data_IF_319093930848
#
_entry.id   IF_319093930848
#
_cell.length_a   1.000
_cell.length_b   1.000
_cell.length_c   1.000
_cell.angle_alpha   90.00
_cell.angle_beta   90.00
_cell.angle_gamma   90.00
#
_symmetry.space_group_name_H-M   'P 1'
#
loop_
_entity.id
_entity.type
_entity.pdbx_description
1 polymer ?
#
# COMPACT_ATOMS: atom_id res chain seq x y z
N UNK A 1 -14.84 13.36 -11.22
CA UNK A 1 -15.74 13.63 -9.78
C UNK A 1 -14.92 14.32 -8.56
N UNK A 2 -15.72 15.26 -7.80
CA UNK A 2 -15.05 16.14 -6.83
C UNK A 2 -15.31 15.67 -5.92
N UNK A 3 -14.31 14.98 -5.37
CA UNK A 3 -14.48 14.67 -3.59
C UNK A 3 -14.41 15.49 -2.65
N UNK A 4 -15.69 15.42 -2.34
CA UNK A 4 -16.00 16.18 -0.90
C UNK A 4 -16.14 16.43 0.59
N UNK A 5 -15.57 14.83 0.58
CA UNK A 5 -15.21 14.25 2.09
C UNK A 5 -14.20 14.71 2.52
N UNK A 6 -13.52 14.75 4.16
CA UNK A 6 -12.09 14.14 4.38
C UNK A 6 -11.81 13.23 5.22
N UNK A 7 -12.17 12.27 4.27
CA UNK A 7 -12.11 10.67 4.61
C UNK A 7 -10.69 10.08 3.57
N UNK A 8 -10.06 9.37 4.53
CA UNK A 8 -9.47 8.65 4.14
C UNK A 8 -9.26 7.01 4.82
N UNK A 9 -8.69 6.25 4.27
CA UNK A 9 -8.62 4.78 4.01
C UNK A 9 -7.34 4.38 3.51
N UNK A 10 -6.87 3.37 4.21
CA UNK A 10 -5.62 2.51 4.11
C UNK A 10 -5.90 1.20 4.33
N UNK A 11 -5.59 0.35 3.37
CA UNK A 11 -5.57 -1.66 3.69
C UNK A 11 -4.34 -1.82 3.27
N UNK A 12 -4.02 -2.41 4.69
CA UNK A 12 -2.47 -3.24 4.31
C UNK A 12 -2.84 -4.50 4.82
N UNK A 13 -2.65 -5.65 3.55
CA UNK A 13 -2.64 -6.69 3.17
C UNK A 13 -1.34 -7.17 3.88
N UNK A 14 -1.06 -7.65 4.85
CA UNK A 14 0.14 -8.34 5.10
C UNK A 14 0.56 -9.81 5.40
N UNK A 15 1.78 -10.41 4.38
CA UNK A 15 2.23 -11.75 4.50
C UNK A 15 3.45 -12.04 5.67
N UNK A 16 3.58 -12.40 6.58
CA UNK A 16 5.12 -12.20 7.48
C UNK A 16 5.37 -13.39 7.68
N UNK A 17 6.50 -13.80 6.90
CA UNK A 17 7.56 -15.22 7.29
C UNK A 17 7.76 -15.37 8.69
N UNK A 18 8.31 -16.36 9.40
CA UNK A 18 8.97 -16.47 10.62
C UNK A 18 10.34 -16.30 10.63
N UNK A 19 10.50 -15.22 11.76
CA UNK A 19 11.60 -14.39 11.67
C UNK A 19 12.75 -15.26 12.01
N UNK A 20 12.59 -16.64 12.31
CA UNK A 20 13.66 -17.43 12.13
C UNK A 20 12.85 -19.12 12.24
N UNK A 21 13.27 -19.48 10.61
CA UNK A 21 12.78 -20.59 9.94
C UNK A 21 13.58 -21.65 10.39
N UNK A 22 14.63 -21.38 11.48
CA UNK A 22 15.13 -22.94 12.19
C UNK A 22 14.42 -22.93 13.70
N UNK A 23 13.63 -22.29 13.74
CA UNK A 23 12.64 -22.36 15.02
C UNK A 23 11.46 -23.03 14.54
N UNK A 24 11.17 -24.05 14.39
CA UNK A 24 9.79 -24.61 14.51
C UNK A 24 8.55 -24.07 15.33
N UNK A 25 9.25 -23.12 16.15
CA UNK A 25 7.48 -22.44 16.58
C UNK A 25 7.58 -20.93 16.00
N UNK A 26 8.02 -20.78 15.17
CA UNK A 26 7.66 -19.62 14.36
C UNK A 26 6.95 -19.73 13.46
N UNK A 27 5.74 -18.80 13.70
CA UNK A 27 4.72 -19.10 13.00
C UNK A 27 4.42 -18.37 11.83
N UNK A 28 4.03 -18.50 10.66
CA UNK A 28 3.92 -17.58 9.54
C UNK A 28 2.98 -16.39 9.87
N UNK A 29 2.48 -14.91 9.88
CA UNK A 29 1.51 -14.31 10.27
C UNK A 29 0.85 -13.66 9.07
N UNK A 30 -0.56 -13.42 9.14
CA UNK A 30 -1.26 -13.21 8.23
C UNK A 30 -2.33 -11.89 8.70
N UNK A 31 -2.04 -10.71 8.44
CA UNK A 31 -2.64 -9.57 8.88
C UNK A 31 -3.01 -8.94 8.15
N UNK A 32 -4.29 -7.99 8.44
CA UNK A 32 -4.90 -7.07 7.63
C UNK A 32 -4.75 -5.42 8.70
N UNK A 33 -3.87 -4.30 8.03
CA UNK A 33 -4.42 -3.11 8.97
C UNK A 33 -5.19 -2.32 7.88
N UNK A 34 -6.21 -1.81 8.77
CA UNK A 34 -6.72 -0.88 8.80
C UNK A 34 -6.70 0.43 9.46
N UNK A 35 -6.32 1.28 8.85
CA UNK A 35 -6.41 2.93 9.03
C UNK A 35 -6.64 3.80 8.13
N UNK A 36 -6.91 5.30 8.37
CA UNK A 36 -7.43 7.08 7.92
C UNK A 36 -7.98 7.61 8.94
N UNK A 37 -8.78 8.39 8.57
CA UNK A 37 -9.40 9.28 9.42
C UNK A 37 -10.88 9.42 8.69
N UNK A 38 -11.77 9.55 9.73
CA UNK A 38 -13.15 9.50 9.35
C UNK A 38 -13.61 11.03 9.17
N UNK A 39 -14.40 11.86 8.56
CA UNK A 39 -15.16 12.77 7.81
C UNK A 39 -14.90 14.03 9.27
N UNK A 40 -15.23 13.18 10.30
CA UNK A 40 -14.80 14.40 11.84
C UNK A 40 -13.20 14.50 11.87
N UNK A 41 -12.11 14.23 11.41
CA UNK A 41 -10.90 14.50 11.49
C UNK A 41 -10.35 13.41 12.70
N UNK A 42 -11.31 12.60 12.97
CA UNK A 42 -10.79 11.52 14.22
C UNK A 42 -9.91 10.27 13.18
N UNK A 43 -9.09 10.23 13.86
CA UNK A 43 -8.01 8.66 13.11
C UNK A 43 -8.49 7.56 13.64
N UNK A 44 -8.37 6.65 13.32
CA UNK A 44 -8.23 4.89 13.06
C UNK A 44 -7.34 4.40 13.00
N UNK A 45 -6.88 3.24 13.35
CA UNK A 45 -6.06 1.59 12.91
C UNK A 45 -6.37 0.81 14.03
N UNK A 46 -6.60 -0.14 12.74
CA UNK A 46 -6.99 -1.82 13.25
C UNK A 46 -6.17 -2.41 13.02
N UNK A 47 -5.73 -3.62 13.55
CA UNK A 47 -4.98 -4.83 13.12
C UNK A 47 -6.17 -5.96 13.49
N UNK A 48 -6.04 -6.81 12.52
CA UNK A 48 -6.62 -7.85 12.07
C UNK A 48 -6.22 -9.31 12.23
N UNK A 49 -6.04 -10.40 12.71
CA UNK A 49 -5.05 -11.89 12.05
C UNK A 49 -6.43 -12.41 11.62
N UNK A 50 -5.48 -12.76 10.40
CA UNK A 50 -6.24 -14.52 10.06
C UNK A 50 -5.28 -15.53 10.41
N UNK A 51 -6.02 -16.67 9.88
CA UNK A 51 -5.65 -18.21 9.97
C UNK A 51 -4.73 -18.34 9.26
N UNK A 52 -5.34 -17.96 7.81
CA UNK A 52 -4.29 -18.57 6.68
C UNK A 52 -5.01 -17.19 5.40
N UNK A 53 -3.58 -17.53 4.56
CA UNK A 53 -4.01 -16.73 3.20
C UNK A 53 -3.71 -17.93 1.82
N UNK A 54 -4.50 -17.68 0.88
CA UNK A 54 -4.68 -18.40 -0.23
C UNK A 54 -4.70 -17.04 -1.54
N UNK A 55 -3.10 -17.07 -2.13
CA UNK A 55 -2.99 -15.70 -3.16
C UNK A 55 -3.20 -17.03 -4.45
N UNK A 56 -3.93 -16.68 -5.57
CA UNK A 56 -4.19 -17.04 -6.71
C UNK A 56 -4.53 -16.45 -7.53
N UNK A 57 -3.70 -16.73 -8.97
CA UNK A 57 -3.29 -16.22 -9.96
C UNK A 57 -4.42 -16.97 -11.20
N UNK A 58 -5.25 -16.65 -12.07
CA UNK A 58 -5.97 -17.36 -12.84
C UNK A 58 -5.73 -17.21 -13.88
N UNK A 59 -6.10 -18.16 -15.10
CA UNK A 59 -5.47 -18.55 -16.29
C UNK A 59 -5.65 -16.67 -17.08
N UNK A 60 -6.55 -16.28 -16.87
CA UNK A 60 -6.54 -14.79 -17.83
C UNK A 60 -5.74 -14.09 -17.11
N UNK A 61 -4.76 -14.05 -16.18
CA UNK A 61 -4.28 -13.16 -15.34
C UNK A 61 -4.43 -12.46 -14.37
N UNK A 62 -5.38 -12.44 -14.15
CA UNK A 62 -6.47 -11.46 -12.49
C UNK A 62 -5.78 -12.64 -11.27
N UNK A 63 -5.93 -11.57 -10.49
CA UNK A 63 -4.88 -11.96 -9.08
C UNK A 63 -6.15 -11.96 -8.04
N UNK A 64 -5.98 -13.13 -7.42
CA UNK A 64 -6.85 -12.93 -6.24
C UNK A 64 -6.27 -13.29 -4.73
N UNK A 65 -6.33 -12.69 -3.33
CA UNK A 65 -5.84 -12.74 -2.75
C UNK A 65 -6.77 -13.19 -1.45
N UNK A 66 -6.88 -14.12 -0.76
CA UNK A 66 -8.12 -14.59 0.65
C UNK A 66 -7.45 -14.78 1.48
N UNK A 67 -7.39 -14.26 2.59
CA UNK A 67 -7.07 -14.26 4.19
C UNK A 67 -8.41 -15.09 4.84
N UNK A 68 -8.48 -15.59 5.75
CA UNK A 68 -9.76 -16.84 6.05
C UNK A 68 -9.41 -17.22 7.20
N UNK A 69 -10.54 -17.53 8.38
CA UNK A 69 -10.08 -18.32 9.67
C UNK A 69 -11.72 -17.44 10.21
N UNK A 70 -11.57 -17.04 11.55
CA UNK A 70 -12.57 -16.64 12.10
C UNK A 70 -12.90 -15.20 11.21
N UNK A 71 -11.69 -14.47 10.43
CA UNK A 71 -12.28 -13.04 9.94
C UNK A 71 -11.61 -13.52 8.36
N UNK A 72 -12.86 -12.72 7.41
CA UNK A 72 -12.25 -13.17 6.03
C UNK A 72 -12.21 -11.27 5.52
N UNK A 73 -10.97 -11.49 4.84
CA UNK A 73 -10.51 -10.65 3.97
C UNK A 73 -10.01 -10.79 2.71
N UNK A 74 -10.15 -9.82 2.08
CA UNK A 74 -9.45 -10.50 0.43
C UNK A 74 -9.53 -9.16 -0.15
N UNK A 75 -9.06 -9.73 -1.40
CA UNK A 75 -8.91 -8.43 -2.56
C UNK A 75 -8.59 -9.23 -4.13
N UNK A 76 -9.30 -9.04 -4.90
CA UNK A 76 -9.41 -9.21 -6.23
C UNK A 76 -8.91 -8.21 -7.06
N UNK A 77 -8.20 -8.36 -8.34
CA UNK A 77 -7.54 -6.92 -9.37
C UNK A 77 -7.63 -8.22 -10.62
N UNK A 78 -8.65 -7.21 -11.45
CA UNK A 78 -8.53 -7.65 -13.22
C UNK A 78 -6.97 -8.21 -13.60
N UNK A 79 -7.27 -8.66 -14.51
CA UNK A 79 -5.41 -8.47 -15.22
C UNK A 79 -4.73 -7.01 -15.76
N UNK A 80 -3.99 -6.75 -15.57
CA UNK A 80 -3.19 -5.67 -15.75
C UNK A 80 -2.67 -5.74 -17.30
N UNK A 81 -2.93 -6.48 -18.12
CA UNK A 81 -2.87 -7.22 -19.56
C UNK A 81 -4.04 -6.42 -20.36
N UNK A 82 -4.98 -5.82 -19.53
CA UNK A 82 -6.36 -5.03 -19.96
C UNK A 82 -5.90 -3.65 -19.78
N UNK A 83 -6.75 -2.54 -20.21
CA UNK A 83 -6.63 -1.26 -19.86
C UNK A 83 -7.85 -1.41 -18.85
N UNK A 84 -7.69 -0.48 -18.06
CA UNK A 84 -9.12 -0.17 -16.89
C UNK A 84 -8.78 -1.07 -16.20
N UNK A 85 -7.92 -1.61 -15.33
CA UNK A 85 -8.18 -2.59 -14.38
C UNK A 85 -9.43 -2.38 -13.34
N UNK A 86 -9.63 -3.03 -12.58
CA UNK A 86 -10.36 -2.91 -11.62
C UNK A 86 -9.85 -3.78 -10.75
N UNK A 87 -9.89 -3.21 -9.57
CA UNK A 87 -9.36 -3.93 -8.03
C UNK A 87 -10.60 -3.83 -6.83
N UNK A 88 -11.29 -5.01 -6.17
CA UNK A 88 -11.94 -4.92 -5.48
C UNK A 88 -11.42 -5.33 -3.96
N UNK A 89 -11.19 -4.48 -2.85
CA UNK A 89 -10.99 -5.27 -1.63
C UNK A 89 -11.97 -4.97 -1.13
N UNK A 90 -12.41 -6.68 0.10
CA UNK A 90 -13.23 -7.21 0.59
C UNK A 90 -13.14 -7.11 2.12
N UNK A 91 -13.74 -6.72 2.87
CA UNK A 91 -13.98 -7.21 4.72
C UNK A 91 -14.53 -7.63 5.25
N UNK A 92 -14.98 -8.73 5.92
CA UNK A 92 -15.80 -9.30 6.81
C UNK A 92 -15.09 -9.49 7.89
N UNK A 93 -14.74 -8.90 8.90
CA UNK A 93 -14.54 -9.24 10.63
C UNK A 93 -15.68 -8.57 11.58
N UNK A 94 -16.33 -9.74 11.59
CA UNK A 94 -17.44 -9.16 12.50
C UNK A 94 -16.95 -9.16 13.92
N UNK A 95 -16.23 -9.94 14.22
CA UNK A 95 -15.56 -9.18 15.69
C UNK A 95 -15.22 -8.01 16.22
N UNK A 96 -14.63 -7.59 14.90
CA UNK A 96 -14.15 -5.97 15.88
C UNK A 96 -14.82 -5.06 14.68
N UNK A 97 -15.90 -5.65 14.44
CA UNK A 97 -17.34 -4.79 13.48
C UNK A 97 -16.74 -3.89 12.24
N UNK A 98 -15.87 -4.64 11.15
CA UNK A 98 -15.44 -3.94 10.13
C UNK A 98 -15.76 -5.07 9.04
N UNK A 99 -16.82 -4.17 7.71
CA UNK A 99 -16.97 -4.68 7.17
C UNK A 99 -16.95 -4.12 5.55
N UNK A 100 -17.50 -4.46 5.04
CA UNK A 100 -17.37 -3.81 3.40
C UNK A 100 -16.67 -4.03 2.10
N UNK A 101 -16.58 -2.93 1.80
CA UNK A 101 -15.72 -3.16 0.11
C UNK A 101 -15.02 -1.68 -0.18
N UNK A 102 -14.19 -2.00 -0.81
CA UNK A 102 -12.90 -0.84 -1.75
C UNK A 102 -13.25 -0.92 -3.48
N UNK A 103 -13.80 -0.27 -4.85
CA UNK A 103 -13.08 -0.81 -5.67
C UNK A 103 -12.71 0.48 -6.34
N UNK A 104 -11.74 -0.06 -6.38
CA UNK A 104 -10.40 0.95 -7.31
C UNK A 104 -10.60 0.68 -8.76
N UNK A 105 -11.11 1.72 -9.91
CA UNK A 105 -11.07 1.74 -11.10
C UNK A 105 -10.05 2.11 -12.00
N UNK A 106 -8.69 1.35 -12.35
CA UNK A 106 -8.09 1.77 -12.67
C UNK A 106 -8.17 2.88 -13.92
N UNK A 107 -7.35 3.58 -13.96
CA UNK A 107 -7.17 4.99 -15.14
C UNK A 107 -6.68 4.61 -16.04
N UNK A 108 -5.67 5.60 -16.83
CA UNK A 108 -5.45 5.34 -18.55
C UNK A 108 -3.61 5.12 -18.38
N UNK A 109 -3.05 5.41 -17.09
CA UNK A 109 -1.99 4.96 -16.15
C UNK A 109 -1.59 3.49 -16.08
N UNK A 110 -0.16 3.86 -17.42
CA UNK A 110 0.31 1.91 -17.01
C UNK A 110 1.18 1.42 -15.52
N UNK A 111 0.66 0.08 -15.51
CA UNK A 111 1.85 -0.33 -14.40
C UNK A 111 2.88 -0.37 -14.11
N UNK A 112 3.23 0.30 -12.92
CA UNK A 112 5.25 0.42 -13.01
C UNK A 112 6.32 -0.06 -12.05
N UNK A 113 7.41 -0.82 -12.35
CA UNK A 113 8.16 -0.71 -10.91
C UNK A 113 8.89 0.50 -11.12
N UNK A 114 9.84 0.63 -9.78
CA UNK A 114 10.51 1.86 -9.20
C UNK A 114 11.58 2.71 -10.44
N UNK A 115 11.92 1.63 -11.63
CA UNK A 115 13.00 1.94 -12.29
C UNK A 115 12.84 1.96 -14.16
N UNK A 116 10.80 1.35 -14.39
CA UNK A 116 10.83 1.18 -15.51
C UNK A 116 9.64 0.49 -15.40
N UNK A 117 8.97 0.28 -17.02
CA UNK A 117 7.80 -0.08 -17.08
C UNK A 117 7.41 -0.96 -16.48
N UNK A 118 6.31 -1.69 -16.34
CA UNK A 118 5.71 -3.66 -15.62
C UNK A 118 6.19 -3.92 -17.04
N UNK A 119 7.40 -4.79 -16.93
CA UNK A 119 7.67 -6.08 -17.83
C UNK A 119 7.97 -7.02 -17.58
N UNK A 120 8.16 -8.28 -18.11
CA UNK A 120 8.55 -9.45 -17.96
C UNK A 120 10.29 -9.66 -17.53
N UNK A 121 10.71 -10.18 -16.47
CA UNK A 121 12.15 -10.00 -16.48
C UNK A 121 12.85 -8.58 -15.69
N UNK A 122 12.19 -7.66 -15.47
CA UNK A 122 12.99 -6.18 -14.88
C UNK A 122 12.74 -6.60 -13.18
N UNK A 123 13.85 -5.89 -13.12
CA UNK A 123 14.10 -5.78 -11.46
C UNK A 123 12.85 -5.14 -10.31
N UNK A 124 12.19 -5.96 -9.53
CA UNK A 124 11.40 -5.23 -8.84
C UNK A 124 12.47 -4.09 -7.54
N UNK A 125 13.18 -4.49 -7.23
CA UNK A 125 13.75 -4.11 -6.56
C UNK A 125 14.23 -2.71 -6.49
N UNK A 126 14.01 -2.09 -5.28
CA UNK A 126 14.08 -0.59 -5.44
C UNK A 126 15.32 -0.45 -4.82
N UNK A 127 15.97 -1.31 -3.70
CA UNK A 127 16.90 -1.51 -3.15
C UNK A 127 17.74 -3.17 -2.84
N UNK A 128 18.83 -3.52 -2.60
CA UNK A 128 18.59 -4.69 -2.61
C UNK A 128 18.06 -5.48 -1.33
N UNK A 129 17.07 -6.49 -1.40
CA UNK A 129 16.52 -7.22 -0.55
C UNK A 129 14.93 -6.22 -0.74
N UNK A 130 14.55 -5.36 -1.02
CA UNK A 130 13.58 -4.87 -1.34
C UNK A 130 12.89 -4.58 -2.48
N UNK A 131 11.44 -4.65 -2.75
CA UNK A 131 10.79 -4.95 -4.26
C UNK A 131 9.71 -3.80 -3.64
N UNK A 132 9.28 -3.15 -4.63
CA UNK A 132 8.29 -2.15 -4.64
C UNK A 132 7.74 -2.23 -6.28
N UNK A 133 6.51 -2.45 -6.09
CA UNK A 133 5.19 -2.51 -7.66
C UNK A 133 4.55 -1.74 -7.57
N UNK A 134 3.64 -0.84 -8.73
CA UNK A 134 2.55 -0.17 -8.29
C UNK A 134 1.83 -0.67 -9.48
N UNK A 135 0.59 -1.94 -9.66
CA UNK A 135 0.02 -2.06 -10.05
C UNK A 135 -1.35 -0.98 -10.79
N UNK A 136 -1.82 -0.34 -9.91
CA UNK A 136 -2.65 0.92 -10.04
C UNK A 136 -2.45 2.35 -9.71
N UNK A 137 -1.27 2.97 -10.23
CA UNK A 137 -0.86 4.25 -9.84
C UNK A 137 -2.25 5.50 -9.54
N UNK A 138 -2.89 5.02 -10.41
CA UNK A 138 -4.43 6.23 -10.12
C UNK A 138 -5.52 5.42 -10.73
N UNK A 139 -6.23 5.67 -9.86
CA UNK A 139 -7.55 5.09 -10.13
C UNK A 139 -8.42 5.75 -9.10
N UNK A 140 -9.91 5.79 -9.95
CA UNK A 140 -11.03 6.06 -9.29
C UNK A 140 -11.54 5.22 -8.01
N UNK A 141 -11.66 5.68 -6.91
CA UNK A 141 -12.05 4.58 -5.58
C UNK A 141 -13.40 4.90 -5.22
N UNK A 142 -13.99 3.71 -4.66
CA UNK A 142 -15.71 4.23 -4.58
C UNK A 142 -15.55 3.15 -3.01
N UNK A 143 -15.41 3.75 -1.98
CA UNK A 143 -15.55 2.80 -0.31
C UNK A 143 -16.79 2.88 0.05
N UNK A 144 -17.27 1.73 0.53
CA UNK A 144 -18.53 1.38 1.57
C UNK A 144 -17.91 0.54 2.08
N UNK A 145 -17.22 1.11 3.54
CA UNK A 145 -17.49 0.65 4.42
C UNK A 145 -18.46 0.29 5.94
N UNK A 146 -18.34 0.06 7.19
CA UNK A 146 -18.32 -0.22 7.95
C UNK A 146 -17.35 -0.23 9.12
N UNK A 147 -16.97 0.61 10.20
CA UNK A 147 -16.52 0.61 10.96
C UNK A 147 -16.71 0.63 12.39
N UNK A 148 -17.18 -0.47 13.26
CA UNK A 148 -17.83 -0.56 14.33
C UNK A 148 -19.08 0.63 14.09
N UNK A 149 -19.70 1.68 14.97
CA UNK A 149 -20.79 1.99 14.48
C UNK A 149 -20.72 3.00 13.47
N UNK A 150 -19.24 3.58 12.68
CA UNK A 150 -19.08 4.40 11.83
C UNK A 150 -19.11 4.11 10.62
N UNK A 151 -20.25 4.64 10.00
CA UNK A 151 -20.16 4.11 8.29
C UNK A 151 -19.61 5.16 6.99
N UNK A 152 -18.61 5.01 6.60
CA UNK A 152 -17.63 5.23 5.66
C UNK A 152 -18.10 5.04 4.10
N UNK A 153 -18.99 5.98 3.68
CA UNK A 153 -18.90 5.78 2.14
C UNK A 153 -19.14 7.16 1.40
N UNK A 154 -17.94 6.91 0.19
CA UNK A 154 -17.59 8.08 -0.76
C UNK A 154 -16.99 7.57 -2.17
N UNK A 155 -16.65 8.53 -2.67
CA UNK A 155 -15.97 8.59 -3.68
C UNK A 155 -15.24 9.13 -3.82
N UNK A 156 -13.97 9.10 -4.17
CA UNK A 156 -12.12 9.40 -4.20
C UNK A 156 -11.08 9.31 -4.99
N UNK A 157 -10.13 8.98 -4.73
CA UNK A 157 -8.66 8.84 -5.48
C UNK A 157 -8.12 7.64 -4.50
N UNK A 158 -7.37 7.17 -5.38
CA UNK A 158 -6.70 5.91 -4.65
C UNK A 158 -5.60 5.48 -5.51
N UNK A 159 -4.98 4.22 -5.33
CA UNK A 159 -3.60 3.65 -5.71
C UNK A 159 -4.18 2.22 -5.27
N UNK A 160 -2.98 1.33 -5.78
CA UNK A 160 -2.96 0.23 -5.47
C UNK A 160 -1.22 -0.36 -5.80
N UNK A 161 -0.54 -0.63 -5.00
CA UNK A 161 1.43 -1.25 -4.86
C UNK A 161 1.05 -2.76 -3.87
N UNK A 162 2.43 -2.93 -4.61
CA UNK A 162 2.95 -4.37 -3.68
C UNK A 162 3.89 -3.99 -2.95
N UNK A 163 4.27 -4.06 -2.16
CA UNK A 163 6.14 -4.78 -1.68
C UNK A 163 6.67 -5.47 -1.30
N UNK A 164 7.63 -6.21 -1.43
CA UNK A 164 8.23 -7.42 -0.65
C UNK A 164 9.41 -7.18 0.42
N UNK A 165 10.07 -7.48 1.35
CA UNK A 165 11.48 -7.52 1.79
C UNK A 165 11.80 -8.81 2.16
N UNK A 166 13.31 -9.13 1.75
CA UNK A 166 13.45 -10.90 2.49
C UNK A 166 14.36 -10.35 3.58
N UNK A 167 13.80 -9.76 4.50
CA UNK A 167 14.39 -10.03 5.64
C UNK A 167 13.27 -8.68 7.07
N UNK A 168 13.28 -8.94 7.85
CA UNK A 168 12.22 -7.35 9.06
C UNK A 168 12.69 -6.37 8.38
N UNK A 169 11.51 -5.72 8.41
CA UNK A 169 11.43 -4.66 7.68
C UNK A 169 12.13 -3.24 8.18
N UNK A 170 12.13 -3.78 10.14
CA UNK A 170 13.39 -2.59 10.58
C UNK A 170 15.14 -2.99 10.58
N UNK A 171 14.98 -3.92 9.90
CA UNK A 171 16.44 -4.30 9.56
C UNK A 171 16.69 -3.89 7.80
N UNK A 172 15.99 -3.42 7.32
CA UNK A 172 16.28 -3.16 5.60
C UNK A 172 16.19 -1.48 6.18
N UNK A 173 15.38 -0.86 7.01
CA UNK A 173 15.16 0.38 6.67
C UNK A 173 15.55 0.67 7.88
N UNK A 174 15.68 2.15 8.36
CA UNK A 174 15.81 3.20 8.51
C UNK A 174 14.68 4.35 9.03
N UNK A 175 14.24 4.27 7.99
CA UNK A 175 13.03 5.34 7.17
C UNK A 175 12.45 4.98 6.34
N UNK A 176 10.80 4.73 6.02
CA UNK A 176 9.99 4.70 4.81
C UNK A 176 8.61 6.00 4.57
N UNK A 177 8.52 6.46 4.03
CA UNK A 177 7.91 7.87 3.68
C UNK A 177 6.85 6.98 2.21
N UNK A 178 6.07 6.52 2.60
CA UNK A 178 5.52 6.56 1.10
C UNK A 178 4.19 7.49 0.77
N UNK A 179 3.40 7.75 -0.19
CA UNK A 179 2.07 8.24 -0.53
C UNK A 179 1.98 9.07 -1.88
N UNK A 180 0.31 9.41 -2.09
CA UNK A 180 0.04 9.24 -3.29
C UNK A 180 -0.89 10.73 -2.97
N UNK A 181 -0.91 11.28 -4.16
CA UNK A 181 -1.77 12.32 -4.29
C UNK A 181 -2.27 13.01 -5.74
N UNK A 182 -3.29 13.57 -5.92
CA UNK A 182 -3.72 14.06 -7.21
C UNK A 182 -3.46 15.56 -6.70
N UNK A 183 -2.73 16.34 -7.96
CA UNK A 183 -2.81 17.90 -8.26
C UNK A 183 -3.42 18.03 -9.46
N UNK A 184 -5.10 18.66 -9.90
CA UNK A 184 -5.53 18.56 -11.09
C UNK A 184 -4.93 17.65 -12.09
N UNK A 185 -4.42 17.69 -13.27
CA UNK A 185 -4.40 16.41 -14.01
C UNK A 185 -3.65 14.94 -14.12
N UNK A 186 -2.60 15.71 -12.43
CA UNK A 186 -1.50 15.37 -12.29
C UNK A 186 -2.30 14.01 -11.08
N UNK A 187 -1.50 12.64 -11.31
CA UNK A 187 -1.23 11.65 -9.94
C UNK A 187 -0.11 11.44 -9.73
N UNK A 188 0.41 12.03 -8.72
CA UNK A 188 1.88 11.25 -8.09
C UNK A 188 1.56 9.78 -6.79
N UNK A 189 2.62 9.18 -7.23
CA UNK A 189 2.76 7.93 -6.47
C UNK A 189 4.50 8.03 -5.64
N UNK A 190 4.51 7.94 -4.53
CA UNK A 190 5.88 8.32 -4.58
C UNK A 190 6.23 7.51 -2.75
N UNK A 191 7.97 7.01 -3.02
CA UNK A 191 8.32 6.27 -2.20
C UNK A 191 9.92 6.57 -1.57
N UNK A 192 10.02 7.41 -0.56
CA UNK A 192 11.59 8.24 -0.15
C UNK A 192 11.66 6.90 0.65
N UNK A 193 12.84 5.97 1.13
CA UNK A 193 13.28 5.34 2.05
C UNK A 193 15.18 5.91 2.55
N UNK A 194 15.55 5.13 3.41
CA UNK A 194 16.84 5.13 4.19
C UNK A 194 16.98 3.91 4.82
N UNK A 195 17.55 3.30 4.22
CA UNK A 195 18.36 1.86 4.15
C UNK A 195 19.26 1.93 5.34
N UNK A 196 19.13 0.99 6.32
CA UNK A 196 20.49 1.05 7.74
C UNK A 196 21.94 0.55 7.35
N UNK A 197 22.24 0.71 5.73
CA UNK A 197 24.08 0.94 5.27
C UNK A 197 23.71 2.69 4.89
N UNK A 198 22.84 3.42 5.11
CA UNK A 198 22.68 4.92 5.01
C UNK A 198 22.18 5.17 3.74
N UNK A 199 22.01 4.17 3.04
CA UNK A 199 21.65 4.21 1.30
C UNK A 199 20.09 5.05 1.44
N UNK A 200 20.16 6.22 0.69
CA UNK A 200 18.66 7.00 0.59
C UNK A 200 18.36 6.88 -0.99
N UNK A 201 16.93 6.42 -0.41
CA UNK A 201 16.17 6.10 -2.24
C UNK A 201 14.98 6.97 -2.27
N UNK A 202 15.02 7.69 -3.18
CA UNK A 202 13.91 8.89 -3.36
C UNK A 202 13.10 8.69 -5.14
N UNK A 203 12.41 7.56 -4.93
CA UNK A 203 11.49 7.24 -6.02
C UNK A 203 10.03 7.92 -6.10
N UNK A 204 9.90 8.71 -7.16
CA UNK A 204 8.26 9.26 -7.55
C UNK A 204 8.16 8.62 -8.63
N UNK A 205 6.26 8.59 -8.84
CA UNK A 205 6.45 8.51 -10.45
C UNK A 205 5.32 9.62 -10.28
N UNK A 206 5.80 10.37 -11.32
CA UNK A 206 4.58 11.92 -11.73
C UNK A 206 4.07 11.13 -12.97
N UNK A 207 2.52 10.88 -12.64
CA UNK A 207 1.86 11.49 -14.08
C UNK A 207 1.23 12.16 -14.68
N UNK A 208 0.79 12.28 -15.52
CA UNK A 208 0.00 13.79 -16.12
C UNK A 208 -0.66 12.84 -17.46
N UNK A 209 -2.41 12.30 -16.96
CA UNK A 209 -3.03 12.15 -18.06
C UNK A 209 -2.69 10.56 -18.47
N UNK A 210 -2.42 10.85 -20.07
CA UNK A 210 -1.99 9.68 -20.79
C UNK A 210 -0.76 9.88 -20.91
N UNK A 211 0.08 10.17 -20.47
CA UNK A 211 1.23 10.37 -20.59
C UNK A 211 2.15 10.23 -18.95
N UNK A 212 2.81 9.15 -18.99
CA UNK A 212 4.04 9.14 -18.04
C UNK A 212 5.24 9.67 -18.86
N UNK A 213 5.56 10.75 -17.57
CA UNK A 213 6.32 12.11 -17.77
C UNK A 213 7.92 11.70 -17.26
N UNK A 214 7.97 10.69 -16.49
CA UNK A 214 9.44 10.64 -15.72
C UNK A 214 9.25 9.76 -14.88
N UNK A 215 10.01 8.50 -14.95
CA UNK A 215 11.05 7.53 -14.12
C UNK A 215 12.00 7.82 -13.84
N UNK A 216 12.28 9.53 -13.19
CA UNK A 216 13.54 9.93 -12.95
C UNK A 216 13.92 9.45 -11.40
N UNK A 217 14.88 9.19 -10.70
CA UNK A 217 15.47 9.10 -9.91
C UNK A 217 15.79 10.61 -9.44
N UNK A 218 14.90 11.49 -9.18
CA UNK A 218 14.94 12.94 -8.60
C UNK A 218 15.54 12.68 -7.58
N UNK A 219 16.75 12.81 -7.28
CA UNK A 219 16.52 13.37 -5.76
C UNK A 219 15.94 14.31 -5.74
N UNK A 220 14.95 14.60 -4.83
CA UNK A 220 13.69 15.51 -4.62
C UNK A 220 14.68 16.39 -3.52
N UNK A 221 15.98 16.84 -3.82
CA UNK A 221 16.77 17.93 -2.57
C UNK A 221 15.89 19.39 -2.53
N UNK A 222 14.88 19.41 -3.07
CA UNK A 222 13.81 20.83 -2.88
C UNK A 222 12.45 20.29 -3.26
N UNK A 223 12.14 19.41 -2.11
CA UNK A 223 10.56 19.55 -1.70
C UNK A 223 11.22 20.97 -0.64
N UNK A 224 11.57 22.00 -1.26
CA UNK A 224 11.48 22.71 0.37
C UNK A 224 10.08 23.08 0.90
N UNK A 225 9.61 22.64 1.79
CA UNK A 225 9.00 22.97 2.75
C UNK A 225 8.04 24.76 2.43
N UNK A 226 7.16 24.47 1.80
CA UNK A 226 6.13 25.41 1.41
C UNK A 226 5.69 25.36 3.30
N UNK A 227 6.01 26.30 3.80
CA UNK A 227 5.01 26.74 5.15
C UNK A 227 4.36 27.43 4.80
N UNK A 228 3.55 27.44 4.30
CA UNK A 228 2.32 29.01 3.91
C UNK A 228 0.86 27.71 4.22
N UNK A 229 0.56 27.50 5.90
CA UNK A 229 -1.09 27.72 5.54
C UNK A 229 -1.92 26.29 5.77
N UNK A 230 -1.53 25.25 5.43
CA UNK A 230 -2.28 24.21 5.22
C UNK A 230 -1.50 23.34 6.12
N UNK A 231 -2.00 22.01 7.41
CA UNK A 231 -1.20 21.20 7.86
C UNK A 231 -1.14 20.15 7.44
N UNK A 232 -0.15 19.72 6.64
CA UNK A 232 0.09 18.05 6.31
C UNK A 232 0.38 17.66 7.75
N UNK A 233 -0.56 17.16 7.90
CA UNK A 233 -0.05 15.85 9.08
C UNK A 233 0.31 14.70 8.65
N UNK A 234 1.43 14.54 8.66
CA UNK A 234 2.11 13.11 8.73
C UNK A 234 1.03 12.39 9.53
N UNK A 235 1.39 10.91 9.34
CA UNK A 235 0.86 10.19 10.26
C UNK A 235 2.20 9.27 11.33
N UNK A 236 2.08 9.87 12.12
CA UNK A 236 3.62 9.26 13.24
C UNK A 236 3.86 7.44 13.35
N UNK A 237 4.86 7.75 12.59
CA UNK A 237 5.65 5.74 13.07
C UNK A 237 6.51 6.09 14.19
N UNK A 238 5.78 6.27 15.06
CA UNK A 238 6.91 5.79 16.14
C UNK A 238 7.39 4.30 16.35
N UNK A 239 8.64 4.05 16.02
CA UNK A 239 9.45 2.96 16.38
C UNK A 239 9.95 2.80 18.19
N UNK A 240 9.44 1.77 19.10
CA UNK A 240 9.57 1.47 19.77
C UNK A 240 11.22 0.48 20.03
N UNK A 241 11.80 0.90 20.50
CA UNK A 241 12.97 -0.30 20.29
C UNK A 241 12.89 -0.99 21.19
N UNK A 242 13.18 -2.34 20.31
CA UNK A 242 13.34 -3.98 21.35
C UNK A 242 14.48 -4.18 20.92
N UNK A 243 15.21 -4.89 21.68
CA UNK A 243 16.76 -5.19 21.77
C UNK A 243 17.24 -6.10 20.08
N UNK A 244 18.16 -6.04 20.46
CA UNK A 244 19.39 -6.78 19.06
C UNK A 244 18.90 -8.53 19.65
N UNK A 245 19.06 -8.74 18.59
CA UNK A 245 20.01 -10.48 18.43
C UNK A 245 19.42 -10.95 16.89
N UNK A 246 20.15 -11.34 16.23
CA UNK A 246 20.28 -12.19 15.15
C UNK A 246 19.01 -12.73 13.64
N UNK A 247 19.77 -12.99 12.45
CA UNK A 247 19.32 -12.42 11.66
C UNK A 247 18.30 -13.55 10.58
N UNK A 248 17.88 -13.46 9.89
CA UNK A 248 17.19 -14.01 8.93
C UNK A 248 16.29 -14.98 8.80
N UNK A 249 15.05 -14.50 7.93
CA UNK A 249 14.29 -15.11 6.47
C UNK A 249 12.81 -14.26 6.05
N UNK A 250 13.20 -13.72 4.99
CA UNK A 250 12.06 -13.59 3.92
C UNK A 250 10.35 -13.31 3.61
N UNK A 251 10.30 -12.60 3.70
CA UNK A 251 9.25 -12.31 2.58
C UNK A 251 7.82 -10.96 3.48
N UNK A 252 7.82 -9.94 3.70
CA UNK A 252 6.92 -9.01 3.94
C UNK A 252 6.38 -8.91 2.80
N UNK A 253 4.98 -8.92 2.38
CA UNK A 253 4.18 -8.52 1.46
C UNK A 253 3.49 -7.79 1.71
N UNK A 254 3.77 -6.52 1.60
CA UNK A 254 2.99 -5.04 2.40
C UNK A 254 2.33 -4.72 0.88
N UNK A 255 0.79 -4.61 1.24
CA UNK A 255 0.09 -3.67 0.41
C UNK A 255 -0.42 -2.56 0.71
N UNK A 256 -0.22 -1.07 0.60
CA UNK A 256 -0.87 -0.06 1.48
C UNK A 256 -1.69 0.14 0.13
N UNK A 257 -2.96 0.11 0.42
CA UNK A 257 -4.20 0.43 -0.32
C UNK A 257 -4.33 2.13 0.08
N UNK A 258 -3.61 2.69 -0.31
CA UNK A 258 -4.20 4.42 0.10
C UNK A 258 -5.14 5.49 -0.49
N UNK A 259 -6.00 5.45 -0.48
CA UNK A 259 -6.84 6.43 -0.05
C UNK A 259 -6.62 8.06 0.13
N UNK A 260 -6.10 8.62 -0.75
CA UNK A 260 -5.62 10.21 0.02
C UNK A 260 -6.58 11.54 -1.05
N UNK A 261 -6.75 12.44 -0.80
CA UNK A 261 -7.71 13.45 -1.33
C UNK A 261 -6.50 14.94 -0.89
N UNK A 262 -6.50 15.46 -2.10
CA UNK A 262 -6.09 17.37 -1.72
C UNK A 262 -7.44 18.07 -1.76
#
# INVERSE_FOLDING_TARGET
>A
MNPSTKETVVINFEVQGPVDPSNPASEMLYRVTIFGAFANGTTYSYTVEAENVKITEREDKSMRVDFFGGNEFGWSGSSLLKPRPVYIATLNAPEVGIRGSITLHGNTVAPHYSCGSDAAGVDEQIITGIGWANALPDANATVSLQIRDTSMIFEGYGYHDKTWVDRPFGDALQSAFWGHARLGPYAVVWWHSRAQDGAVLVQNILLRGRMDMSSRLIALTTLTTLSAGETVRYGPFFLEPQHRGACSCTGILEMPVLLWRT
#
